data_IF_487189358781
#
_entry.id   IF_487189358781
#
_cell.length_a   1.000
_cell.length_b   1.000
_cell.length_c   1.000
_cell.angle_alpha   90.00
_cell.angle_beta   90.00
_cell.angle_gamma   90.00
#
_symmetry.space_group_name_H-M   'P 1'
#
loop_
_entity.id
_entity.type
_entity.pdbx_description
1 polymer ?
#
# COMPACT_ATOMS: atom_id res chain seq x y z
N UNK A 1 21.59 27.05 11.16
CA UNK A 1 20.77 26.63 9.78
C UNK A 1 19.58 27.26 9.52
N UNK A 2 19.00 27.47 8.37
CA UNK A 2 17.91 27.56 7.92
C UNK A 2 16.88 27.23 8.08
N UNK A 3 15.31 26.87 7.89
CA UNK A 3 14.58 25.60 8.04
C UNK A 3 14.62 25.37 6.55
N UNK A 4 14.68 25.43 5.76
CA UNK A 4 14.82 25.28 4.19
C UNK A 4 16.07 24.38 4.19
N UNK A 5 17.26 24.54 4.89
CA UNK A 5 18.34 23.42 5.20
C UNK A 5 18.41 22.22 5.82
N UNK A 6 17.59 22.88 7.10
CA UNK A 6 17.00 21.39 7.68
C UNK A 6 16.76 20.47 6.71
N UNK A 7 15.02 21.10 6.37
CA UNK A 7 14.56 20.18 5.55
C UNK A 7 15.24 19.65 4.70
N UNK A 8 15.86 20.71 3.68
CA UNK A 8 17.19 20.21 2.34
C UNK A 8 17.71 18.80 2.81
N UNK A 9 18.71 19.03 4.58
CA UNK A 9 19.44 17.94 4.65
C UNK A 9 18.56 16.65 5.03
N UNK A 10 17.25 16.64 5.56
CA UNK A 10 16.46 15.57 5.89
C UNK A 10 15.86 14.94 4.71
N UNK A 11 15.83 15.16 3.48
CA UNK A 11 15.24 15.26 2.18
C UNK A 11 16.54 14.77 1.50
N UNK A 12 17.68 15.16 1.19
CA UNK A 12 18.50 14.37 0.82
C UNK A 12 19.13 13.03 1.17
N UNK A 13 19.11 12.92 2.00
CA UNK A 13 19.20 11.76 3.35
C UNK A 13 18.18 10.41 2.94
N UNK A 14 16.49 11.06 2.78
CA UNK A 14 15.62 10.02 2.53
C UNK A 14 15.54 9.77 1.26
N UNK A 15 15.91 10.87 0.45
CA UNK A 15 16.15 10.45 -1.46
C UNK A 15 17.32 9.83 -1.86
N UNK A 16 18.03 9.73 -1.50
CA UNK A 16 19.49 9.38 -2.21
C UNK A 16 19.77 8.17 -0.84
N UNK A 17 19.27 7.86 0.12
CA UNK A 17 20.26 6.93 1.35
C UNK A 17 21.32 7.10 1.50
N UNK A 18 21.48 8.64 1.24
CA UNK A 18 23.37 9.14 2.00
C UNK A 18 23.55 9.08 3.58
N UNK A 19 24.52 8.45 3.70
CA UNK A 19 25.20 8.73 5.22
C UNK A 19 25.20 10.15 5.71
N UNK A 20 25.39 9.89 6.81
CA UNK A 20 25.62 11.20 7.69
C UNK A 20 27.42 11.64 6.98
N UNK A 21 28.41 11.44 6.83
CA UNK A 21 29.38 11.82 6.79
C UNK A 21 29.08 12.82 4.92
N UNK A 22 28.74 11.91 4.50
CA UNK A 22 28.74 13.04 2.92
C UNK A 22 27.65 14.26 3.18
N UNK A 23 27.01 13.79 4.30
CA UNK A 23 25.97 14.88 4.42
C UNK A 23 26.74 16.62 5.36
N UNK A 24 27.32 15.91 5.95
CA UNK A 24 28.27 16.74 6.63
C UNK A 24 29.50 17.28 5.51
N UNK A 25 29.62 16.93 4.27
CA UNK A 25 30.94 17.39 3.31
C UNK A 25 29.47 18.86 2.63
N UNK A 26 28.53 18.05 2.31
CA UNK A 26 27.26 18.78 1.69
C UNK A 26 26.82 20.02 1.97
N UNK A 27 26.71 20.05 3.50
CA UNK A 27 26.46 21.34 4.06
C UNK A 27 26.96 21.91 5.41
N UNK A 28 28.26 21.43 5.09
CA UNK A 28 29.20 21.60 5.84
C UNK A 28 29.23 22.15 7.60
N UNK A 29 28.64 20.85 7.89
CA UNK A 29 27.92 21.06 9.69
C UNK A 29 28.56 19.54 9.92
N UNK A 30 29.20 19.60 11.56
CA UNK A 30 29.18 18.61 11.92
C UNK A 30 28.37 17.28 12.19
N UNK A 31 28.82 15.92 11.91
CA UNK A 31 27.72 15.03 11.81
C UNK A 31 27.02 14.61 12.87
N UNK A 32 27.09 15.43 14.38
CA UNK A 32 26.42 15.36 15.44
C UNK A 32 24.81 16.86 14.93
N UNK A 33 25.33 17.82 14.18
CA UNK A 33 24.24 18.50 13.61
C UNK A 33 23.75 18.38 12.84
N UNK A 34 24.22 17.65 11.80
CA UNK A 34 23.34 16.80 10.65
C UNK A 34 22.38 15.93 11.24
N UNK A 35 22.55 14.96 12.21
CA UNK A 35 21.49 13.51 13.05
C UNK A 35 20.64 14.88 13.74
N UNK A 36 21.45 15.81 14.73
CA UNK A 36 20.01 16.26 15.41
C UNK A 36 18.83 17.11 14.01
N UNK A 37 19.39 17.52 13.21
CA UNK A 37 18.35 18.45 12.35
C UNK A 37 17.64 17.38 11.43
N UNK A 38 18.48 16.56 11.05
CA UNK A 38 17.29 14.66 10.60
C UNK A 38 16.48 14.90 11.34
N UNK A 39 16.81 14.47 13.21
CA UNK A 39 15.41 14.35 13.73
C UNK A 39 14.36 14.77 14.32
N UNK A 40 15.34 16.27 14.56
CA UNK A 40 13.99 17.40 14.47
C UNK A 40 12.60 17.28 12.86
N UNK A 41 13.37 17.13 12.08
CA UNK A 41 12.72 17.22 10.85
C UNK A 41 11.58 16.21 10.89
N UNK A 42 12.62 14.96 11.24
CA UNK A 42 11.69 13.48 11.27
C UNK A 42 10.20 13.80 12.32
N UNK A 43 10.35 13.97 13.27
CA UNK A 43 9.57 14.27 14.56
C UNK A 43 8.45 15.89 13.92
N UNK A 44 8.47 16.13 13.42
CA UNK A 44 7.97 17.91 12.91
C UNK A 44 6.94 17.02 11.43
N UNK A 45 7.58 16.38 10.33
CA UNK A 45 7.40 15.77 9.51
C UNK A 45 5.96 14.44 9.95
N UNK A 46 6.64 13.46 11.20
CA UNK A 46 5.47 12.59 11.82
C UNK A 46 4.73 13.74 12.46
N UNK A 47 4.56 14.10 12.97
CA UNK A 47 3.36 15.09 13.06
C UNK A 47 2.56 15.40 11.82
N UNK A 48 3.11 16.07 11.12
CA UNK A 48 2.37 16.04 9.76
C UNK A 48 1.68 15.05 9.29
N UNK A 49 1.93 13.54 9.42
CA UNK A 49 1.40 12.25 8.98
C UNK A 49 0.21 12.16 9.50
N UNK A 50 0.30 12.55 10.41
CA UNK A 50 -1.31 12.57 11.10
C UNK A 50 -2.29 13.19 10.75
N UNK A 51 -1.87 14.40 10.02
CA UNK A 51 -2.70 15.39 9.45
C UNK A 51 -3.06 15.22 8.30
N UNK A 52 -2.00 14.05 7.42
CA UNK A 52 -2.29 14.64 5.79
C UNK A 52 -2.73 13.03 5.35
N UNK A 53 -2.18 11.84 5.70
CA UNK A 53 -2.63 10.52 5.59
C UNK A 53 -3.78 10.00 6.86
N UNK A 54 -4.93 10.53 6.05
CA UNK A 54 -6.03 10.32 6.28
C UNK A 54 -7.52 10.08 5.36
N UNK A 55 -7.98 9.33 5.07
CA UNK A 55 -9.17 9.42 4.34
C UNK A 55 -9.95 10.56 4.02
N UNK A 56 -10.29 11.09 3.50
CA UNK A 56 -11.40 12.66 2.85
C UNK A 56 -12.54 12.53 3.70
N UNK A 57 -13.10 13.44 4.25
CA UNK A 57 -14.44 13.44 5.19
C UNK A 57 -15.39 12.76 4.70
N UNK A 58 -15.28 12.81 3.20
CA UNK A 58 -16.47 12.77 2.53
C UNK A 58 -16.46 10.97 2.20
N UNK A 59 -15.08 9.95 2.45
CA UNK A 59 -14.77 9.18 1.60
C UNK A 59 -16.09 7.87 1.80
N UNK A 60 -16.76 8.19 2.56
CA UNK A 60 -17.88 6.98 3.00
C UNK A 60 -19.26 7.70 2.24
N UNK A 61 -19.39 9.14 1.44
CA UNK A 61 -20.50 9.31 0.83
C UNK A 61 -20.63 9.32 -0.33
N UNK A 62 -19.63 9.01 -1.10
CA UNK A 62 -19.92 8.64 -2.38
C UNK A 62 -19.77 9.80 -3.36
N UNK A 63 -19.59 10.99 -2.87
CA UNK A 63 -19.33 12.05 -3.41
C UNK A 63 -17.47 11.93 -3.72
N UNK A 64 -17.17 12.36 -5.02
CA UNK A 64 -16.16 12.99 -5.47
C UNK A 64 -15.27 11.86 -5.57
N UNK A 65 -13.64 12.61 -5.84
CA UNK A 65 -12.23 11.39 -6.41
C UNK A 65 -12.21 10.35 -6.26
N UNK A 66 -12.67 9.57 -5.05
CA UNK A 66 -12.31 8.70 -4.15
C UNK A 66 -12.97 7.03 -4.77
N UNK A 67 -13.27 7.13 -6.19
CA UNK A 67 -13.27 5.99 -6.68
C UNK A 67 -12.58 5.67 -7.84
N UNK A 68 -12.52 4.11 -8.74
CA UNK A 68 -12.34 4.46 -9.92
C UNK A 68 -12.45 5.24 -10.90
N UNK A 69 -11.57 6.31 -11.52
CA UNK A 69 -12.41 7.09 -12.34
C UNK A 69 -12.25 6.49 -13.84
N UNK A 70 -11.83 5.81 -14.13
CA UNK A 70 -11.50 5.08 -16.07
C UNK A 70 -12.72 4.41 -15.52
N UNK A 71 -13.32 4.74 -16.91
CA UNK A 71 -14.56 4.18 -17.78
C UNK A 71 -14.75 2.58 -17.68
N UNK A 72 -13.42 1.82 -17.72
CA UNK A 72 -13.63 0.71 -17.31
C UNK A 72 -13.98 -0.22 -16.31
N UNK A 73 -14.16 0.37 -15.16
CA UNK A 73 -14.59 0.10 -13.64
C UNK A 73 -16.12 0.53 -13.59
N UNK A 74 -15.84 1.55 -14.45
CA UNK A 74 -17.84 2.04 -14.08
C UNK A 74 -18.61 1.38 -15.21
N UNK A 75 -19.94 0.79 -14.19
CA UNK A 75 -20.29 0.98 -12.69
C UNK A 75 -19.68 0.19 -11.62
N UNK A 76 -19.33 -0.69 -12.11
CA UNK A 76 -18.59 -2.28 -11.52
C UNK A 76 -18.33 -1.76 -9.77
N UNK A 77 -17.42 -0.83 -10.22
CA UNK A 77 -16.74 -0.55 -8.55
C UNK A 77 -16.98 0.90 -8.06
N UNK A 78 -18.45 1.23 -8.43
CA UNK A 78 -18.44 2.79 -7.75
C UNK A 78 -18.87 3.05 -6.48
N UNK A 79 -18.94 2.00 -5.66
CA UNK A 79 -18.82 1.81 -4.34
C UNK A 79 -17.23 1.64 -3.38
N UNK A 80 -16.52 1.14 -4.25
CA UNK A 80 -15.05 1.01 -4.36
C UNK A 80 -14.22 2.63 -3.36
N UNK A 81 -14.18 2.43 -2.52
CA UNK A 81 -13.17 3.47 -1.49
C UNK A 81 -11.86 3.27 -1.50
N UNK A 82 -11.19 2.61 -2.20
CA UNK A 82 -9.85 2.05 -2.54
C UNK A 82 -8.97 0.58 -2.07
N UNK A 83 -7.83 1.09 -1.99
CA UNK A 83 -7.54 -0.70 -2.06
C UNK A 83 -6.65 -0.82 -0.34
N UNK A 84 -6.22 -1.72 0.02
CA UNK A 84 -5.86 -2.29 0.96
C UNK A 84 -4.50 -3.07 0.79
N UNK A 85 -2.88 -3.47 1.03
CA UNK A 85 -2.18 -4.19 1.24
C UNK A 85 -1.01 -4.06 1.87
N UNK A 86 -0.32 -5.02 2.24
CA UNK A 86 0.61 -4.69 2.84
C UNK A 86 2.19 -4.94 1.90
N UNK A 87 2.95 -3.73 2.74
CA UNK A 87 4.45 -3.84 1.84
C UNK A 87 5.57 -3.97 2.62
N UNK A 88 6.95 -4.50 2.44
CA UNK A 88 8.18 -4.58 3.38
C UNK A 88 8.72 -3.42 2.80
N UNK A 89 9.24 -3.01 3.37
CA UNK A 89 10.92 -2.17 3.55
C UNK A 89 11.94 -2.66 4.37
N UNK A 90 12.91 -2.44 4.31
CA UNK A 90 14.47 -3.54 4.33
C UNK A 90 14.27 -2.79 6.13
N UNK A 91 14.83 -3.43 7.09
CA UNK A 91 14.93 -2.67 8.60
C UNK A 91 16.28 -3.12 8.68
N UNK A 92 16.94 -2.74 9.44
CA UNK A 92 18.60 -2.89 10.01
C UNK A 92 18.50 -3.16 12.00
N UNK A 93 18.83 -3.97 11.83
CA UNK A 93 18.08 -4.48 13.86
C UNK A 93 19.71 -4.86 13.69
N UNK A 94 19.99 -4.90 15.24
CA UNK A 94 21.11 -5.42 15.89
C UNK A 94 20.74 -7.19 15.58
N UNK A 95 22.32 -8.09 15.61
CA UNK A 95 21.51 -9.24 15.63
C UNK A 95 21.19 -10.67 16.61
N UNK A 96 20.79 -9.91 17.65
CA UNK A 96 19.54 -10.43 18.88
C UNK A 96 18.36 -10.10 18.13
N UNK A 97 17.93 -8.86 17.31
CA UNK A 97 16.75 -8.35 17.38
C UNK A 97 15.79 -8.64 15.83
N UNK A 98 16.81 -9.35 15.13
CA UNK A 98 16.29 -9.90 13.72
C UNK A 98 15.64 -10.57 13.63
N UNK A 99 15.49 -11.76 14.06
CA UNK A 99 14.93 -13.23 13.88
C UNK A 99 13.61 -12.88 13.68
N UNK A 100 12.41 -12.22 14.37
CA UNK A 100 11.27 -11.80 13.97
C UNK A 100 10.99 -11.02 12.89
N UNK A 101 11.82 -10.45 12.20
CA UNK A 101 12.26 -9.14 10.84
C UNK A 101 12.50 -10.24 10.18
N UNK A 102 13.30 -11.29 10.35
CA UNK A 102 13.43 -12.12 8.87
C UNK A 102 12.52 -12.93 8.70
N UNK A 103 11.59 -12.46 7.24
CA UNK A 103 10.66 -12.80 6.79
C UNK A 103 11.02 -13.71 5.17
N UNK A 104 10.34 -13.97 4.64
CA UNK A 104 10.67 -15.30 3.34
C UNK A 104 11.96 -14.62 2.54
N UNK A 105 12.20 -13.49 2.62
CA UNK A 105 13.12 -12.44 1.75
C UNK A 105 14.48 -13.20 2.13
N UNK A 106 14.78 -13.75 3.08
CA UNK A 106 16.25 -14.22 4.05
C UNK A 106 16.92 -13.04 4.43
N UNK A 107 16.49 -11.52 4.42
CA UNK A 107 16.78 -10.63 5.14
C UNK A 107 15.86 -9.82 6.00
N UNK A 108 15.89 -9.26 6.98
CA UNK A 108 15.05 -8.37 7.71
C UNK A 108 14.42 -7.19 7.33
N UNK A 109 13.09 -7.06 7.36
CA UNK A 109 12.25 -6.04 7.30
C UNK A 109 11.31 -5.99 7.64
N UNK A 110 10.44 -4.55 8.12
CA UNK A 110 9.49 -4.16 8.48
C UNK A 110 8.07 -4.52 7.55
N UNK A 111 7.05 -5.28 7.91
CA UNK A 111 5.52 -5.00 7.43
C UNK A 111 4.97 -3.91 7.77
N UNK A 112 4.26 -3.10 6.75
CA UNK A 112 3.77 -2.19 6.38
C UNK A 112 2.17 -2.30 6.08
N UNK A 113 1.07 -2.40 6.98
CA UNK A 113 -0.46 -2.81 6.49
C UNK A 113 -0.95 -0.74 5.83
N UNK A 114 -0.89 -0.90 4.70
CA UNK A 114 -1.52 0.55 3.93
C UNK A 114 -2.57 0.27 3.45
N UNK A 115 -3.64 1.47 3.50
CA UNK A 115 -4.78 2.12 2.55
C UNK A 115 -4.43 3.45 1.87
N UNK A 116 -5.47 2.81 0.57
CA UNK A 116 -4.71 3.71 -0.38
C UNK A 116 -6.23 4.32 -0.96
N UNK A 117 -5.94 5.39 -1.38
CA UNK A 117 -7.16 5.59 -2.43
C UNK A 117 -7.17 5.83 -3.71
N UNK A 118 -7.89 6.28 -4.44
CA UNK A 118 -7.67 6.41 -6.28
C UNK A 118 -6.91 7.38 -6.39
N UNK A 119 -6.77 8.42 -5.75
CA UNK A 119 -5.56 9.56 -6.28
C UNK A 119 -4.17 9.14 -6.07
N UNK A 120 -4.06 7.90 -5.45
CA UNK A 120 -2.17 7.56 -4.88
C UNK A 120 -2.05 8.00 -3.76
N UNK A 121 -3.21 8.48 -2.91
CA UNK A 121 -2.57 9.11 -1.52
C UNK A 121 -2.71 8.34 -0.78
N UNK A 122 -1.80 7.79 0.60
CA UNK A 122 -2.73 6.89 1.80
C UNK A 122 -3.07 7.64 2.83
N UNK A 123 -4.18 6.69 2.95
CA UNK A 123 -5.58 6.82 4.08
C UNK A 123 -4.97 6.31 5.47
N UNK A 124 -4.47 5.20 5.43
CA UNK A 124 -4.16 4.70 6.68
C UNK A 124 -2.54 4.22 6.25
N UNK A 125 -1.84 3.88 7.52
CA UNK A 125 -0.94 3.56 7.41
C UNK A 125 -0.63 2.72 8.80
N UNK A 126 -0.06 2.10 9.23
CA UNK A 126 0.41 0.91 10.12
C UNK A 126 1.74 0.23 9.42
N UNK A 127 3.13 1.19 10.15
CA UNK A 127 4.21 0.35 10.35
C UNK A 127 5.00 -0.31 11.44
N UNK A 128 5.59 -0.68 11.35
CA UNK A 128 6.71 -1.05 12.03
C UNK A 128 6.58 -2.60 12.51
N UNK A 129 6.01 -3.45 11.71
CA UNK A 129 5.45 -5.03 12.14
C UNK A 129 6.10 -5.86 11.41
N UNK A 130 6.93 -6.57 12.75
CA UNK A 130 8.03 -7.36 11.90
C UNK A 130 7.47 -8.21 10.48
N UNK A 131 8.78 -8.56 10.16
CA UNK A 131 8.79 -8.79 8.68
C UNK A 131 8.46 -10.52 8.22
N UNK A 132 8.39 -11.20 9.10
CA UNK A 132 7.55 -12.44 9.18
C UNK A 132 5.81 -12.83 9.79
N UNK A 133 5.51 -11.51 10.15
CA UNK A 133 3.93 -11.03 10.36
C UNK A 133 3.04 -11.26 9.21
N UNK A 134 2.19 -12.12 9.24
CA UNK A 134 1.65 -12.16 8.09
C UNK A 134 0.31 -11.02 8.04
N UNK A 135 0.27 -10.38 6.58
CA UNK A 135 -0.60 -9.12 6.46
C UNK A 135 -2.48 -9.56 6.84
N UNK A 136 -2.44 -10.63 7.06
CA UNK A 136 -4.00 -10.68 7.71
C UNK A 136 -4.05 -10.54 9.61
N UNK A 137 -3.04 -10.75 9.58
CA UNK A 137 -2.94 -10.99 11.54
C UNK A 137 -2.56 -9.29 11.19
N UNK A 138 -2.26 -8.56 10.95
CA UNK A 138 -1.66 -7.00 11.04
C UNK A 138 -3.08 -6.56 10.54
N UNK A 139 -3.75 -6.76 10.06
CA UNK A 139 -5.12 -6.05 9.49
C UNK A 139 -6.21 -6.74 10.63
N UNK A 140 -6.14 -7.59 10.59
CA UNK A 140 -7.10 -8.02 11.71
C UNK A 140 -7.35 -6.91 13.47
N UNK A 141 -5.84 -7.03 13.07
CA UNK A 141 -5.19 -5.99 14.44
C UNK A 141 -5.82 -4.77 14.14
N UNK A 142 -5.69 -4.23 12.87
CA UNK A 142 -6.15 -2.57 12.94
C UNK A 142 -7.59 -2.40 12.73
N UNK A 143 -8.09 -3.43 12.51
CA UNK A 143 -9.78 -3.24 12.67
C UNK A 143 -10.33 -3.24 14.05
N UNK A 144 -9.39 -3.85 15.28
CA UNK A 144 -10.39 -3.94 16.44
C UNK A 144 -9.67 -2.76 17.51
N UNK A 145 -8.54 -2.06 16.97
CA UNK A 145 -8.08 -0.94 17.44
C UNK A 145 -8.66 -0.32 17.37
N UNK A 146 -9.61 0.43 17.84
CA UNK A 146 -9.90 1.78 18.24
C UNK A 146 -9.07 3.20 17.73
N UNK A 147 -8.23 2.91 18.48
CA UNK A 147 -6.66 3.72 18.83
C UNK A 147 -5.98 4.48 17.65
N UNK A 148 -6.05 3.28 16.53
CA UNK A 148 -5.72 3.36 15.51
C UNK A 148 -6.37 4.36 14.08
N UNK A 149 -7.53 4.70 14.53
CA UNK A 149 -8.30 5.15 14.17
C UNK A 149 -8.57 4.53 12.05
N UNK A 150 -8.62 3.13 12.27
CA UNK A 150 -8.89 2.92 10.52
C UNK A 150 -10.03 3.00 10.18
N UNK A 151 -9.88 3.61 8.71
CA UNK A 151 -11.00 4.24 7.92
C UNK A 151 -11.81 2.85 7.48
N UNK A 152 -13.10 2.87 8.34
CA UNK A 152 -14.30 1.55 8.12
C UNK A 152 -14.85 2.34 7.30
N UNK A 153 -15.33 1.20 6.02
CA UNK A 153 -15.89 1.65 5.35
C UNK A 153 -17.45 1.15 6.24
N UNK A 154 -18.39 2.55 5.44
CA UNK A 154 -20.08 2.38 5.54
C UNK A 154 -21.12 2.10 4.58
N UNK A 155 -21.92 1.17 4.95
CA UNK A 155 -23.09 1.12 3.99
C UNK A 155 -22.74 0.14 3.09
N UNK A 156 -22.77 1.00 1.69
CA UNK A 156 -22.57 -0.16 0.56
C UNK A 156 -20.84 0.01 0.34
N UNK A 157 -20.23 0.76 0.81
CA UNK A 157 -18.80 1.09 0.66
C UNK A 157 -17.83 0.30 0.91
N UNK A 158 -16.66 -0.12 0.03
CA UNK A 158 -16.08 -1.66 0.22
C UNK A 158 -14.65 -0.76 0.11
N UNK A 159 -13.36 -1.70 0.81
CA UNK A 159 -11.80 -1.34 -0.10
C UNK A 159 -11.39 -2.86 -0.90
N UNK A 160 -11.16 -2.80 -1.82
CA UNK A 160 -10.49 -3.81 -2.76
C UNK A 160 -9.58 -4.61 -1.67
N UNK A 161 -8.90 -5.95 -1.78
CA UNK A 161 -8.40 -6.58 -0.79
C UNK A 161 -7.51 -7.86 -1.90
N UNK A 162 -6.15 -8.22 -1.66
CA UNK A 162 -5.50 -9.18 -2.37
C UNK A 162 -6.41 -11.03 -1.91
N UNK A 163 -6.23 -11.84 -2.42
CA UNK A 163 -6.22 -13.14 -2.12
C UNK A 163 -5.63 -13.75 -0.79
N UNK A 164 -4.80 -12.75 -0.34
CA UNK A 164 -4.63 -13.16 1.00
C UNK A 164 -5.11 -12.42 1.88
N UNK A 165 -6.16 -11.61 1.45
CA UNK A 165 -6.99 -11.44 2.99
C UNK A 165 -8.40 -11.49 2.50
N UNK A 166 -9.20 -12.31 3.55
CA UNK A 166 -10.72 -12.75 3.70
C UNK A 166 -11.62 -12.09 2.78
N UNK A 167 -12.56 -12.35 2.40
CA UNK A 167 -13.20 -11.75 1.89
C UNK A 167 -14.63 -11.53 2.69
N UNK A 168 -15.04 -10.32 3.06
CA UNK A 168 -16.25 -10.09 4.42
C UNK A 168 -16.20 -8.55 4.43
N UNK A 169 -17.69 -8.73 4.78
CA UNK A 169 -17.91 -7.45 4.82
C UNK A 169 -17.09 -5.71 5.13
N UNK A 170 -17.39 -5.12 4.12
CA UNK A 170 -16.71 -3.92 3.74
C UNK A 170 -15.32 -4.08 2.92
N UNK A 171 -15.13 -6.08 2.63
CA UNK A 171 -13.31 -5.68 2.18
C UNK A 171 -13.73 -7.01 1.58
N UNK A 172 -13.73 -6.86 -0.17
CA UNK A 172 -13.99 -7.38 -1.21
C UNK A 172 -12.44 -8.14 -2.19
N UNK A 173 -12.18 -9.10 -1.37
CA UNK A 173 -11.53 -9.81 -2.31
C UNK A 173 -11.78 -11.06 -3.41
N UNK A 174 -10.78 -11.10 -4.02
CA UNK A 174 -11.12 -12.16 -5.58
C UNK A 174 -11.34 -13.46 -5.17
N UNK A 175 -12.23 -14.11 -6.48
CA UNK A 175 -12.35 -15.63 -6.18
C UNK A 175 -11.21 -16.69 -6.12
N UNK A 176 -11.49 -17.95 -5.19
CA UNK A 176 -10.12 -18.17 -4.78
C UNK A 176 -10.65 -19.34 -5.40
N UNK A 177 -9.37 -20.65 -5.59
CA UNK A 177 -10.16 -22.06 -6.36
C UNK A 177 -8.78 -22.61 -7.11
N UNK A 178 -8.64 -23.74 -7.12
CA UNK A 178 -7.52 -24.49 -7.93
C UNK A 178 -7.05 -24.37 -9.19
N UNK A 179 -8.52 -23.48 -10.10
CA UNK A 179 -8.36 -23.54 -11.18
C UNK A 179 -8.72 -21.99 -11.77
N UNK A 180 -8.69 -21.09 -10.71
CA UNK A 180 -9.13 -19.69 -10.88
C UNK A 180 -8.21 -18.99 -10.83
N UNK A 181 -7.83 -18.12 -12.19
CA UNK A 181 -6.61 -17.07 -11.41
C UNK A 181 -7.54 -16.01 -11.15
N UNK A 182 -6.29 -14.96 -10.56
CA UNK A 182 -6.56 -14.02 -9.42
C UNK A 182 -5.45 -12.66 -9.58
N UNK A 183 -4.11 -13.71 -9.69
CA UNK A 183 -2.75 -12.39 -9.83
C UNK A 183 -3.10 -11.84 -11.37
N UNK A 184 -2.54 -10.24 -11.60
CA UNK A 184 -2.74 -9.75 -12.62
C UNK A 184 -1.51 -10.20 -14.04
N UNK A 185 -0.37 -10.63 -12.88
CA UNK A 185 0.65 -11.48 -13.75
C UNK A 185 0.30 -12.73 -14.60
N UNK A 186 -0.62 -13.33 -14.15
CA UNK A 186 -1.07 -14.49 -14.95
C UNK A 186 -2.04 -14.76 -16.02
N UNK A 187 -2.40 -13.32 -16.29
CA UNK A 187 -3.41 -12.67 -17.26
C UNK A 187 -2.22 -12.10 -18.16
N UNK A 188 -1.41 -11.62 -17.90
CA UNK A 188 -0.06 -11.18 -18.71
C UNK A 188 1.22 -12.12 -19.03
N UNK A 189 1.12 -12.84 -18.34
CA UNK A 189 2.25 -14.19 -18.71
C UNK A 189 1.99 -15.50 -20.09
N UNK A 190 0.69 -15.35 -19.73
CA UNK A 190 0.01 -16.47 -21.20
C UNK A 190 0.59 -16.24 -22.80
N UNK A 191 0.59 -17.09 -22.78
CA UNK A 191 1.51 -17.43 -24.49
C UNK A 191 1.29 -16.42 -25.72
N UNK A 192 -0.27 -16.80 -25.74
CA UNK A 192 -1.23 -16.41 -26.60
C UNK A 192 -2.42 -15.46 -26.22
N UNK A 193 -3.11 -14.57 -26.97
CA UNK A 193 -4.05 -13.64 -26.81
C UNK A 193 -5.09 -14.28 -26.24
N UNK A 194 -5.60 -15.81 -27.01
CA UNK A 194 -6.90 -16.39 -26.62
C UNK A 194 -6.51 -16.79 -24.98
N UNK A 195 -5.37 -17.16 -24.55
CA UNK A 195 -5.11 -17.66 -23.20
C UNK A 195 -4.25 -16.41 -22.32
N UNK A 196 -4.51 -15.40 -22.64
CA UNK A 196 -4.56 -13.97 -21.94
C UNK A 196 -5.80 -13.96 -21.41
N UNK A 197 -6.86 -13.78 -22.09
CA UNK A 197 -8.06 -14.11 -22.34
C UNK A 197 -8.64 -14.82 -20.84
N UNK A 198 -9.61 -13.90 -19.79
CA UNK A 198 -10.34 -14.79 -18.36
C UNK A 198 -10.83 -15.47 -19.00
N UNK A 199 -11.73 -16.79 -18.62
CA UNK A 199 -11.93 -18.35 -19.07
C UNK A 199 -13.60 -17.66 -18.82
N UNK A 200 -13.93 -17.72 -17.62
CA UNK A 200 -15.48 -17.26 -16.90
C UNK A 200 -15.70 -16.09 -16.23
N UNK A 201 -16.78 -15.71 -15.91
CA UNK A 201 -17.44 -14.76 -15.09
C UNK A 201 -16.33 -14.45 -13.83
N UNK A 202 -16.20 -15.56 -12.86
CA UNK A 202 -15.03 -15.29 -11.99
C UNK A 202 -13.70 -14.52 -12.22
N UNK A 203 -12.97 -15.50 -13.46
CA UNK A 203 -11.63 -15.12 -13.90
C UNK A 203 -11.89 -13.25 -14.67
N UNK A 204 -13.09 -13.16 -15.20
CA UNK A 204 -12.93 -12.07 -15.77
C UNK A 204 -13.30 -10.96 -14.24
N UNK A 205 -14.44 -11.43 -13.42
CA UNK A 205 -13.99 -9.84 -12.17
C UNK A 205 -12.43 -10.05 -11.54
N UNK A 206 -11.70 -11.35 -11.54
CA UNK A 206 -10.73 -11.15 -10.93
C UNK A 206 -9.86 -10.61 -11.35
N UNK A 207 -9.61 -10.13 -12.75
CA UNK A 207 -8.99 -9.67 -13.77
C UNK A 207 -9.31 -8.04 -13.00
N UNK A 208 -10.68 -7.93 -13.62
CA UNK A 208 -11.17 -6.03 -13.17
C UNK A 208 -10.81 -5.86 -11.84
N UNK A 209 -10.93 -6.68 -10.93
CA UNK A 209 -10.28 -6.70 -9.04
C UNK A 209 -9.30 -6.10 -9.24
N UNK A 210 -8.46 -7.31 -9.43
CA UNK A 210 -6.63 -7.15 -9.69
C UNK A 210 -6.72 -5.78 -10.65
N UNK A 211 -6.85 -5.44 -11.11
CA UNK A 211 -6.53 -4.50 -12.22
C UNK A 211 -6.61 -2.86 -11.78
N UNK A 212 -8.22 -2.80 -10.90
CA UNK A 212 -8.33 -1.78 -10.16
C UNK A 212 -7.58 -1.61 -8.60
N UNK A 213 -7.39 -3.37 -8.45
CA UNK A 213 -6.84 -2.78 -6.81
C UNK A 213 -5.12 -2.58 -7.12
N UNK A 214 -4.87 -2.48 -8.44
CA UNK A 214 -3.42 -2.60 -8.94
C UNK A 214 -2.86 -0.91 -8.32
N UNK A 215 -3.90 -0.25 -8.31
CA UNK A 215 -3.48 1.13 -7.56
C UNK A 215 -3.33 1.15 -6.15
N UNK A 216 -2.66 0.40 -5.32
CA UNK A 216 -1.77 0.30 -4.06
C UNK A 216 -0.55 -0.53 -4.40
N UNK A 217 -0.20 -1.15 -5.26
CA UNK A 217 1.13 -1.50 -5.69
C UNK A 217 1.88 -0.57 -6.58
N UNK A 218 1.09 0.43 -7.57
CA UNK A 218 1.74 1.92 -8.65
C UNK A 218 1.95 2.55 -7.59
N UNK A 219 0.93 3.20 -6.05
CA UNK A 219 1.66 3.92 -4.90
C UNK A 219 2.89 3.61 -4.37
N UNK A 220 2.90 2.46 -3.89
CA UNK A 220 4.17 1.61 -3.24
C UNK A 220 5.06 1.82 -4.30
N UNK A 221 5.24 1.50 -5.38
CA UNK A 221 6.01 2.07 -6.15
C UNK A 221 6.68 3.24 -6.57
N UNK A 222 5.69 4.07 -6.54
CA UNK A 222 6.15 5.64 -6.91
C UNK A 222 6.89 6.20 -5.34
N UNK A 223 6.48 5.57 -4.01
CA UNK A 223 7.02 6.05 -2.71
C UNK A 223 8.05 4.96 -2.88
N UNK A 224 8.66 3.76 -3.17
CA UNK A 224 10.26 3.19 -3.11
C UNK A 224 10.82 4.29 -4.15
N UNK A 225 10.57 4.24 -5.11
CA UNK A 225 11.19 4.70 -6.00
C UNK A 225 11.69 6.11 -5.31
N UNK A 226 11.02 7.01 -5.03
CA UNK A 226 11.44 7.98 -4.60
C UNK A 226 12.61 8.15 -3.72
N UNK A 227 12.44 7.25 -2.24
CA UNK A 227 13.00 7.42 -1.12
C UNK A 227 13.93 5.92 -1.04
N UNK A 228 15.28 6.26 -1.06
CA UNK A 228 16.37 5.05 -1.49
C UNK A 228 17.18 4.69 -0.17
N UNK A 229 16.11 5.28 1.07
CA UNK A 229 16.67 5.44 2.11
C UNK A 229 16.13 4.06 2.38
N UNK A 230 14.36 3.38 2.08
CA UNK A 230 13.84 2.34 2.42
C UNK A 230 14.46 1.07 1.59
N UNK A 231 15.39 1.32 0.47
CA UNK A 231 15.80 0.37 -0.17
C UNK A 231 16.98 -0.29 0.62
N UNK A 232 18.10 0.80 1.52
CA UNK A 232 18.73 -0.01 2.59
C UNK A 232 18.56 1.16 3.36
N UNK A 233 17.90 0.82 4.73
CA UNK A 233 17.70 1.19 6.18
C UNK A 233 18.86 1.40 7.16
N UNK A 234 19.08 2.45 7.26
CA UNK A 234 20.73 3.00 7.85
C UNK A 234 20.15 2.40 9.14
N UNK A 235 21.31 2.57 10.03
CA UNK A 235 21.39 1.70 11.57
C UNK A 235 20.74 2.91 12.37
N UNK A 236 19.58 2.50 12.56
CA UNK A 236 18.76 3.46 13.71
C UNK A 236 17.98 2.53 14.23
N UNK A 237 17.40 3.33 15.94
CA UNK A 237 16.57 2.43 16.60
C UNK A 237 15.39 2.15 15.73
N UNK A 238 14.70 1.08 15.62
CA UNK A 238 13.58 0.57 14.72
C UNK A 238 12.66 1.65 14.94
N UNK A 239 12.02 1.99 15.94
CA UNK A 239 11.02 3.62 16.15
C UNK A 239 11.40 4.43 15.29
N UNK A 240 12.54 4.89 15.11
CA UNK A 240 13.31 5.73 13.99
C UNK A 240 12.82 5.39 12.56
N UNK A 241 12.92 4.25 12.69
CA UNK A 241 13.21 3.57 10.96
C UNK A 241 11.67 3.26 10.93
N UNK A 242 10.89 3.35 11.86
CA UNK A 242 9.28 3.13 11.49
C UNK A 242 9.07 4.60 11.33
N UNK A 243 8.90 5.83 12.13
CA UNK A 243 9.13 7.43 11.61
C UNK A 243 9.39 7.73 10.58
N UNK A 244 10.81 7.18 9.76
CA UNK A 244 10.97 7.48 8.76
C UNK A 244 10.07 7.02 7.50
N UNK A 245 9.54 5.55 7.54
CA UNK A 245 8.16 5.15 6.65
C UNK A 245 7.00 6.05 6.93
N UNK A 246 6.92 6.22 8.00
CA UNK A 246 4.99 7.53 8.27
C UNK A 246 5.73 8.52 7.73
N UNK A 247 7.25 9.33 7.58
CA UNK A 247 7.05 10.84 7.20
C UNK A 247 7.28 10.75 5.59
N UNK A 248 8.12 9.89 5.37
CA UNK A 248 8.33 9.51 3.46
C UNK A 248 7.14 9.38 3.10
N UNK A 249 6.03 8.29 3.59
CA UNK A 249 4.32 8.35 3.25
C UNK A 249 3.83 9.90 3.40
N UNK A 250 3.80 10.31 4.78
CA UNK A 250 3.42 11.87 4.51
C UNK A 250 3.77 12.68 3.44
N UNK A 251 5.24 12.77 3.23
CA UNK A 251 5.44 13.32 2.23
C UNK A 251 5.19 13.38 0.64
N UNK A 252 4.91 11.47 0.68
CA UNK A 252 4.71 11.55 -0.85
C UNK A 252 2.96 12.28 -1.09
N UNK A 253 1.93 12.16 -0.02
CA UNK A 253 0.62 12.74 -0.05
C UNK A 253 1.03 14.07 -0.20
N UNK A 254 1.73 14.95 0.62
CA UNK A 254 2.10 15.97 0.42
C UNK A 254 2.73 16.44 -1.34
N UNK A 255 3.03 16.03 -1.73
CA UNK A 255 3.47 15.81 -3.22
C UNK A 255 2.65 15.74 -3.86
N UNK A 256 1.80 14.42 -3.94
CA UNK A 256 0.36 14.42 -4.45
C UNK A 256 -0.37 15.26 -4.57
N UNK A 257 -0.92 16.56 -3.49
CA UNK A 257 -1.81 17.00 -3.23
C UNK A 257 -1.05 18.36 -3.69
N UNK A 258 -0.05 18.82 -3.85
CA UNK A 258 0.18 20.12 -3.90
C UNK A 258 0.88 20.05 -5.70
N UNK A 259 1.39 19.02 -6.14
CA UNK A 259 2.09 19.17 -7.31
C UNK A 259 1.41 18.27 -8.39
N UNK A 260 0.60 18.44 -8.88
CA UNK A 260 -0.33 17.48 -9.62
C UNK A 260 0.33 17.50 -11.18
N UNK A 261 1.48 18.08 -11.45
CA UNK A 261 2.17 17.78 -12.89
C UNK A 261 3.75 16.94 -12.37
N UNK A 262 3.66 16.01 -10.56
CA UNK A 262 4.77 15.20 -10.98
C UNK A 262 4.91 14.31 -11.67
N UNK A 263 5.81 13.95 -12.59
CA UNK A 263 6.49 13.05 -13.75
C UNK A 263 6.53 11.58 -12.50
N UNK A 264 6.80 11.24 -11.62
CA UNK A 264 6.29 9.79 -10.84
C UNK A 264 5.26 9.71 -10.81
N UNK A 265 3.91 10.47 -10.25
CA UNK A 265 2.63 9.94 -10.53
C UNK A 265 1.79 10.31 -12.02
N UNK A 266 2.55 11.10 -12.65
CA UNK A 266 2.26 11.13 -14.28
C UNK A 266 2.52 9.57 -14.90
N UNK A 267 3.53 9.17 -14.65
CA UNK A 267 4.03 7.86 -15.35
C UNK A 267 3.20 6.36 -14.88
N UNK A 268 2.64 6.54 -13.40
CA UNK A 268 2.19 5.49 -12.60
C UNK A 268 0.91 5.36 -12.65
N UNK A 269 0.08 6.76 -12.82
CA UNK A 269 -1.21 6.69 -13.74
C UNK A 269 -1.44 5.81 -14.76
N UNK A 270 -0.67 5.37 -15.48
CA UNK A 270 -0.80 4.27 -16.94
C UNK A 270 -0.66 3.22 -16.16
N UNK A 271 -2.01 1.97 -16.05
CA UNK A 271 -2.15 1.05 -15.99
C UNK A 271 -1.33 -0.19 -16.06
N UNK A 272 -0.78 0.03 -16.89
CA UNK A 272 0.88 -1.02 -17.35
C UNK A 272 2.09 -0.45 -16.47
N UNK A 273 1.99 0.71 -15.60
CA UNK A 273 3.69 0.83 -15.21
C UNK A 273 3.29 -0.66 -13.83
N UNK A 274 4.93 -0.64 -14.16
CA UNK A 274 5.23 -1.84 -13.19
C UNK A 274 6.15 -1.27 -12.35
N UNK A 275 6.00 -1.43 -11.27
CA UNK A 275 6.73 -0.67 -10.03
C UNK A 275 7.72 -1.47 -10.40
N UNK A 276 9.16 -0.87 -10.30
CA UNK A 276 10.47 -1.15 -9.91
C UNK A 276 10.68 -1.96 -8.00
N UNK A 277 9.88 -2.83 -8.11
CA UNK A 277 10.28 -3.28 -6.55
C UNK A 277 10.97 -4.54 -6.46
N UNK A 278 11.81 -5.09 -5.95
CA UNK A 278 11.91 -6.60 -5.53
C UNK A 278 11.49 -7.63 -4.91
N UNK A 279 11.52 -8.04 -6.65
CA UNK A 279 10.21 -9.35 -6.38
C UNK A 279 10.53 -10.23 -5.31
N UNK A 280 9.33 -9.85 -4.59
CA UNK A 280 8.69 -11.07 -3.45
C UNK A 280 7.72 -12.18 -4.31
N UNK A 281 8.50 -13.51 -4.94
CA UNK A 281 7.99 -14.21 -4.89
C UNK A 281 7.19 -14.62 -3.61
N UNK A 282 6.20 -14.16 -2.80
CA UNK A 282 5.18 -14.19 -2.23
C UNK A 282 4.13 -15.28 -2.75
N UNK A 283 5.08 -16.56 -2.09
CA UNK A 283 4.17 -17.83 -2.14
C UNK A 283 2.50 -17.44 -1.29
N UNK A 284 2.21 -17.17 -1.36
CA UNK A 284 0.44 -17.37 -0.98
C UNK A 284 0.10 -18.34 0.15
N UNK A 285 0.61 -18.63 1.05
CA UNK A 285 0.40 -19.71 1.78
C UNK A 285 -1.21 -19.95 2.02
N UNK A 286 -1.50 -20.74 1.23
CA UNK A 286 -3.13 -21.18 1.37
C UNK A 286 -3.36 -21.37 2.95
N UNK A 287 -4.26 -20.58 3.62
CA UNK A 287 -4.67 -20.12 4.45
C UNK A 287 -6.45 -20.67 4.30
N UNK A 288 -6.88 -21.49 4.03
CA UNK A 288 -8.41 -21.73 3.71
C UNK A 288 -9.21 -20.97 5.05
N UNK A 289 -9.34 -19.57 4.79
CA UNK A 289 -10.41 -18.87 5.63
C UNK A 289 -11.54 -19.37 5.11
N UNK A 290 -12.45 -20.00 6.04
CA UNK A 290 -13.71 -20.22 5.72
C UNK A 290 -14.69 -19.03 5.69
N UNK A 291 -15.30 -19.21 4.70
CA UNK A 291 -16.20 -18.08 4.55
C UNK A 291 -17.55 -18.72 5.23
N UNK A 292 -17.95 -17.66 6.33
CA UNK A 292 -18.84 -18.31 7.77
C UNK A 292 -19.67 -18.09 6.69
N UNK A 293 -20.62 -18.94 6.02
CA UNK A 293 -21.68 -18.74 5.28
C UNK A 293 -22.94 -18.95 5.91
N UNK A 294 -22.81 -18.90 7.10
CA UNK A 294 -23.88 -19.06 7.91
C UNK A 294 -24.51 -17.28 8.47
N UNK A 295 -23.48 -16.35 7.85
CA UNK A 295 -23.88 -15.07 8.52
C UNK A 295 -24.46 -13.96 7.44
N UNK A 296 -25.82 -13.65 7.58
CA UNK A 296 -26.66 -12.85 6.73
C UNK A 296 -25.83 -12.01 6.06
N UNK A 297 -25.06 -11.09 6.75
CA UNK A 297 -24.05 -10.01 6.18
C UNK A 297 -23.04 -10.71 5.32
N UNK A 298 -22.33 -11.63 5.17
CA UNK A 298 -21.78 -12.70 4.51
C UNK A 298 -22.10 -13.14 3.39
N UNK A 299 -23.33 -13.34 3.47
CA UNK A 299 -24.16 -13.56 2.17
C UNK A 299 -24.07 -13.04 0.98
N UNK A 300 -24.67 -11.28 1.51
CA UNK A 300 -24.90 -9.93 0.90
C UNK A 300 -23.44 -9.87 0.22
N UNK A 301 -22.28 -9.88 1.02
CA UNK A 301 -21.04 -9.82 0.31
C UNK A 301 -20.56 -10.57 -0.99
N UNK A 302 -20.91 -12.20 -0.49
CA UNK A 302 -20.93 -12.95 -1.58
C UNK A 302 -21.64 -12.67 -2.62
N UNK A 303 -23.21 -12.39 -2.22
CA UNK A 303 -23.98 -11.64 -3.26
C UNK A 303 -23.75 -10.79 -4.26
N UNK A 304 -23.32 -9.69 -3.78
CA UNK A 304 -22.34 -8.28 -4.47
C UNK A 304 -21.58 -8.95 -4.89
N UNK A 305 -20.25 -9.55 -5.15
CA UNK A 305 -19.27 -9.64 -5.75
C UNK A 305 -19.90 -10.81 -7.01
N UNK A 306 -20.60 -11.36 -6.58
CA UNK A 306 -21.53 -12.40 -7.94
C UNK A 306 -22.48 -11.64 -8.72
N UNK A 307 -22.55 -10.63 -8.73
CA UNK A 307 -23.60 -10.05 -9.10
C UNK A 307 -22.59 -8.54 -9.86
N UNK A 308 -21.70 -8.11 -9.57
CA UNK A 308 -20.70 -7.12 -10.14
C UNK A 308 -20.00 -8.40 -11.27
N UNK A 309 -19.46 -9.85 -10.72
CA UNK A 309 -19.00 -10.66 -11.74
C UNK A 309 -19.98 -10.97 -12.97
N UNK A 310 -21.13 -11.25 -12.61
CA UNK A 310 -21.70 -11.38 -13.66
C UNK A 310 -21.96 -9.63 -14.55
N UNK A 311 -22.24 -8.94 -14.03
CA UNK A 311 -22.27 -7.95 -15.11
C UNK A 311 -21.33 -7.40 -16.00
N UNK A 312 -20.23 -7.82 -14.93
CA UNK A 312 -18.59 -7.37 -15.71
C UNK A 312 -18.65 -8.59 -16.73
N UNK A 313 -19.63 -9.81 -16.77
CA UNK A 313 -19.27 -11.11 -17.67
C UNK A 313 -20.38 -10.65 -19.00
N UNK A 314 -21.13 -9.74 -18.75
CA UNK A 314 -22.22 -9.42 -19.53
C UNK A 314 -21.83 -8.05 -20.68
N UNK A 315 -21.14 -7.46 -20.27
CA UNK A 315 -20.81 -6.35 -20.50
C UNK A 315 -19.71 -6.10 -21.24
N UNK A 316 -18.46 -7.36 -21.38
CA UNK A 316 -16.79 -7.23 -21.48
C UNK A 316 -16.86 -8.75 -21.29
#
# INVERSE_FOLDING_TARGET
MSVYEEVGIFLMICAHGVDNRLMQEIFNHSGETISRHFHRVLKVVGKLANDIIRPHTEYNEGKGYHRPQHQRYKPFFDDCIGAIDGTHVKARLPQGQAIPYMGRKGYATQNILAVVDFNMCFTFVWAGWEGAAHDNRIFGEAIRRLDLNFPLPKGKKYYLVDAGYSHMPGYMGPYRGDNIRYHLEDFRRARSGQQRAPRNFKEKFNYYHSSCRNIIERTFGVWKARWNILCDMPYFHIDTQREIVLATMAIHNYIRKKNVADKAFQIAEDESYEPCTERATETSNRVATVEDEGNPISVYWIALRDSIAMEIARRC
#
